data_IF_847263353616
#
_entry.id   IF_847263353616
#
_cell.length_a   1.000
_cell.length_b   1.000
_cell.length_c   1.000
_cell.angle_alpha   90.00
_cell.angle_beta   90.00
_cell.angle_gamma   90.00
#
_symmetry.space_group_name_H-M   'P 1'
#
loop_
_entity.id
_entity.type
_entity.pdbx_description
1 polymer ?
#
# COMPACT_ATOMS: atom_id res chain seq x y z
N UNK A 1 13.79 -17.92 -12.38
CA UNK A 1 13.87 -17.13 -11.17
C UNK A 1 12.47 -16.38 -10.94
N UNK A 2 11.68 -16.12 -11.47
CA UNK A 2 10.28 -15.26 -10.69
C UNK A 2 9.42 -16.26 -9.70
N UNK A 3 9.44 -17.10 -10.40
CA UNK A 3 9.16 -18.39 -9.63
C UNK A 3 9.06 -18.76 -8.40
N UNK A 4 10.77 -18.96 -8.39
CA UNK A 4 11.41 -18.96 -6.99
C UNK A 4 11.31 -17.98 -6.41
N UNK A 5 10.62 -17.02 -6.56
CA UNK A 5 10.77 -15.11 -5.84
C UNK A 5 9.51 -15.46 -5.33
N UNK A 6 8.09 -15.97 -6.30
CA UNK A 6 7.20 -16.27 -5.43
C UNK A 6 6.97 -17.06 -4.57
N UNK A 7 7.95 -18.27 -4.59
CA UNK A 7 8.01 -19.79 -3.42
C UNK A 7 8.08 -19.32 -2.67
N UNK A 8 8.99 -18.41 -3.03
CA UNK A 8 10.14 -17.53 -1.14
C UNK A 8 9.09 -16.62 -0.88
N UNK A 9 8.19 -15.87 -1.28
CA UNK A 9 7.45 -15.00 -0.52
C UNK A 9 5.69 -16.15 0.15
N UNK A 10 5.68 -16.87 -0.37
CA UNK A 10 5.04 -18.21 0.42
C UNK A 10 6.04 -18.98 1.41
N UNK A 11 7.21 -19.08 1.49
CA UNK A 11 8.23 -19.88 2.51
C UNK A 11 8.27 -18.89 3.40
N UNK A 12 8.37 -17.61 3.36
CA UNK A 12 8.77 -16.72 4.06
C UNK A 12 8.22 -16.48 5.24
N UNK A 13 6.96 -16.69 5.32
CA UNK A 13 6.27 -16.61 6.72
C UNK A 13 7.08 -17.95 7.77
N UNK A 14 7.73 -18.69 7.28
CA UNK A 14 7.74 -19.90 7.90
C UNK A 14 9.01 -20.02 8.47
N UNK A 15 9.93 -18.92 7.66
CA UNK A 15 11.14 -19.13 7.78
C UNK A 15 11.54 -17.53 8.79
N UNK A 16 10.69 -16.82 9.07
CA UNK A 16 11.23 -15.33 9.19
C UNK A 16 11.57 -14.57 8.37
N UNK A 17 11.71 -14.46 6.91
CA UNK A 17 12.45 -14.32 6.41
C UNK A 17 11.51 -12.68 5.70
N UNK A 18 12.27 -11.43 5.89
CA UNK A 18 11.74 -10.57 4.84
C UNK A 18 11.31 -10.86 3.76
N UNK A 19 10.49 -10.19 3.12
CA UNK A 19 9.92 -10.41 1.80
C UNK A 19 10.81 -9.55 0.64
N UNK A 20 11.16 -7.91 1.77
CA UNK A 20 12.13 -7.67 0.84
C UNK A 20 13.90 -7.58 0.49
N UNK A 21 14.24 -8.71 1.84
CA UNK A 21 15.20 -10.04 1.53
C UNK A 21 15.02 -10.61 0.44
N UNK A 22 13.96 -11.41 0.27
CA UNK A 22 14.02 -12.46 -0.84
C UNK A 22 13.61 -11.75 -2.03
N UNK A 23 13.34 -10.33 -2.31
CA UNK A 23 13.07 -9.54 -4.12
C UNK A 23 14.50 -9.19 -4.30
N UNK A 24 15.12 -8.67 -3.52
CA UNK A 24 16.17 -8.18 -3.49
C UNK A 24 17.32 -9.21 -3.54
N UNK A 25 17.35 -10.37 -3.52
CA UNK A 25 18.12 -11.70 -3.77
C UNK A 25 17.90 -12.40 -5.03
N UNK A 26 16.07 -12.28 -5.14
CA UNK A 26 16.24 -12.63 -6.73
C UNK A 26 16.28 -11.51 -7.28
N UNK A 27 16.55 -10.47 -7.59
CA UNK A 27 16.94 -9.43 -8.46
C UNK A 27 18.32 -9.87 -8.75
N UNK A 28 19.24 -10.22 -7.69
CA UNK A 28 20.57 -10.35 -7.76
C UNK A 28 21.31 -11.36 -8.66
N UNK A 29 20.15 -12.35 -8.61
CA UNK A 29 20.30 -13.34 -9.54
C UNK A 29 20.00 -13.53 -10.39
N UNK A 30 19.08 -12.84 -11.07
CA UNK A 30 18.42 -12.28 -11.84
C UNK A 30 19.36 -11.45 -13.13
N UNK A 31 19.76 -10.70 -12.01
CA UNK A 31 21.16 -9.50 -12.86
C UNK A 31 22.30 -10.96 -13.21
N UNK A 32 22.69 -11.48 -12.10
CA UNK A 32 23.54 -12.45 -12.57
C UNK A 32 23.85 -13.49 -13.59
N UNK A 33 22.43 -13.93 -13.77
CA UNK A 33 22.07 -14.68 -15.10
C UNK A 33 21.25 -13.99 -16.17
N UNK A 34 21.53 -12.82 -16.23
CA UNK A 34 20.79 -11.94 -17.41
C UNK A 34 22.02 -11.54 -17.83
N UNK A 35 23.43 -11.14 -17.07
CA UNK A 35 24.80 -10.98 -17.65
C UNK A 35 25.77 -12.38 -17.68
N UNK A 36 25.38 -13.65 -17.01
CA UNK A 36 26.25 -14.52 -17.51
C UNK A 36 26.37 -14.86 -19.00
N UNK A 37 27.85 -15.17 -19.63
CA UNK A 37 28.53 -15.56 -20.93
C UNK A 37 28.48 -14.45 -21.50
N UNK A 38 28.03 -12.75 -21.10
CA UNK A 38 28.60 -11.69 -21.66
C UNK A 38 30.11 -11.08 -21.80
N UNK A 39 30.32 -10.98 -22.80
CA UNK A 39 32.01 -10.52 -22.31
C UNK A 39 31.65 -8.49 -21.39
N UNK A 40 33.09 -8.51 -21.07
CA UNK A 40 33.28 -7.28 -20.09
C UNK A 40 32.34 -5.46 -20.67
N UNK A 41 32.56 -5.39 -22.16
CA UNK A 41 31.52 -4.88 -22.41
C UNK A 41 30.00 -4.36 -22.41
N UNK A 42 29.56 -6.09 -22.76
CA UNK A 42 28.51 -5.89 -22.67
C UNK A 42 27.82 -6.13 -21.76
N UNK A 43 28.58 -7.00 -20.73
CA UNK A 43 27.87 -7.08 -18.82
C UNK A 43 27.86 -5.61 -18.52
N UNK A 44 29.04 -4.70 -18.80
CA UNK A 44 28.70 -3.63 -17.72
C UNK A 44 27.75 -2.69 -18.73
N UNK A 45 26.91 -3.05 -20.14
CA UNK A 45 25.85 -2.09 -20.83
C UNK A 45 24.61 -2.69 -20.17
N UNK A 46 24.94 -4.12 -20.26
CA UNK A 46 23.89 -4.58 -19.47
C UNK A 46 23.25 -4.31 -17.71
N UNK A 47 24.23 -3.96 -17.36
CA UNK A 47 23.90 -3.49 -15.65
C UNK A 47 23.70 -2.00 -15.71
N UNK A 48 23.80 -1.52 -16.61
CA UNK A 48 23.72 -0.32 -17.06
C UNK A 48 22.14 -0.24 -17.22
N UNK A 49 21.67 -0.69 -18.30
CA UNK A 49 20.26 -0.82 -18.99
C UNK A 49 19.48 -1.10 -17.20
N UNK A 50 19.51 -1.83 -17.26
CA UNK A 50 18.76 -2.89 -15.65
C UNK A 50 19.04 -1.63 -14.79
N UNK A 51 19.86 -0.73 -14.27
CA UNK A 51 19.60 0.15 -13.47
C UNK A 51 19.06 1.58 -14.15
N UNK A 52 18.72 1.50 -15.38
CA UNK A 52 18.44 2.90 -15.59
C UNK A 52 16.50 2.71 -15.79
N UNK A 53 16.52 1.46 -15.74
CA UNK A 53 15.07 0.69 -15.73
C UNK A 53 14.41 0.96 -14.38
N UNK A 54 15.31 0.54 -12.85
CA UNK A 54 14.65 1.40 -11.86
C UNK A 54 13.94 2.52 -11.84
N UNK A 55 13.19 2.64 -10.60
CA UNK A 55 12.28 3.86 -10.40
C UNK A 55 12.98 4.27 -9.51
N UNK A 56 14.19 5.19 -9.66
CA UNK A 56 14.42 5.66 -8.11
C UNK A 56 14.04 6.64 -7.77
N UNK A 57 12.98 7.55 -8.66
CA UNK A 57 12.76 8.70 -8.04
C UNK A 57 11.37 8.17 -6.75
N UNK A 58 10.68 6.90 -7.35
CA UNK A 58 9.70 6.06 -6.27
C UNK A 58 10.48 5.52 -4.97
N UNK A 59 11.89 5.19 -5.24
CA UNK A 59 12.70 4.47 -4.22
C UNK A 59 12.88 5.76 -3.24
N UNK A 60 13.41 6.97 -3.88
CA UNK A 60 13.73 8.25 -2.70
C UNK A 60 12.21 9.20 -2.22
N UNK A 61 11.21 8.40 -3.08
CA UNK A 61 9.90 8.95 -2.64
C UNK A 61 9.65 8.69 -1.26
N UNK A 62 9.65 7.07 -1.48
CA UNK A 62 9.07 6.33 -0.21
C UNK A 62 10.28 6.62 1.03
N UNK A 63 11.70 6.18 0.62
CA UNK A 63 12.58 6.64 1.66
C UNK A 63 12.35 7.88 2.23
N UNK A 64 12.05 9.04 2.00
CA UNK A 64 11.71 9.99 2.71
C UNK A 64 10.39 10.33 3.25
N UNK A 65 9.24 9.71 2.75
CA UNK A 65 7.94 9.32 3.33
C UNK A 65 8.14 8.77 4.35
N UNK A 66 9.06 7.66 5.00
CA UNK A 66 9.19 6.89 5.89
C UNK A 66 10.31 8.04 7.20
N UNK A 67 10.60 8.44 6.50
CA UNK A 67 11.65 9.06 7.31
C UNK A 67 10.93 10.27 7.95
N UNK A 68 9.86 10.42 7.23
CA UNK A 68 9.03 11.76 7.70
C UNK A 68 8.02 11.15 8.86
N UNK A 69 7.67 10.40 8.27
CA UNK A 69 6.21 9.78 9.65
C UNK A 69 7.14 8.81 10.63
N UNK A 70 8.37 8.64 10.09
CA UNK A 70 8.81 8.01 11.61
C UNK A 70 9.33 9.56 12.77
N UNK A 71 9.81 10.43 11.41
CA UNK A 71 10.00 11.54 12.95
C UNK A 71 8.23 12.57 13.46
N UNK A 72 7.55 12.52 12.40
CA UNK A 72 6.05 12.63 13.30
C UNK A 72 6.11 11.24 14.36
N UNK A 73 6.08 10.66 14.01
CA UNK A 73 5.97 9.11 15.70
C UNK A 73 6.97 9.86 16.52
N UNK A 74 8.27 10.05 16.67
CA UNK A 74 8.85 10.19 17.73
C UNK A 74 8.89 12.07 17.78
N UNK A 75 8.19 12.82 17.31
CA UNK A 75 7.64 14.19 17.68
C UNK A 75 6.45 13.74 18.40
N UNK A 76 5.64 13.15 18.70
CA UNK A 76 4.28 12.35 19.59
C UNK A 76 3.34 13.34 18.58
N UNK A 77 3.31 13.69 17.35
CA UNK A 77 2.80 14.33 16.31
C UNK A 77 1.85 12.85 16.06
N UNK A 78 1.62 12.41 16.28
CA UNK A 78 0.23 10.88 16.07
C UNK A 78 -0.66 10.88 17.05
N UNK A 79 -0.50 11.16 18.06
CA UNK A 79 -0.30 11.22 20.15
C UNK A 79 -2.49 11.82 19.16
N UNK A 80 -2.43 13.11 19.83
CA UNK A 80 -3.39 13.50 19.03
C UNK A 80 -4.66 12.82 17.93
N UNK A 81 -3.81 12.38 16.88
CA UNK A 81 -4.69 11.82 16.07
C UNK A 81 -5.36 10.45 16.64
N UNK A 82 -4.66 9.54 17.35
CA UNK A 82 -4.68 8.61 18.25
C UNK A 82 -5.94 8.44 19.09
N UNK A 83 -5.43 9.61 19.83
CA UNK A 83 -6.23 10.11 21.36
C UNK A 83 -8.42 10.44 19.99
N UNK A 84 -8.15 11.01 19.34
CA UNK A 84 -9.18 11.74 18.01
C UNK A 84 -9.93 10.18 17.84
N UNK A 85 -9.01 9.20 17.42
CA UNK A 85 -9.93 7.66 16.77
C UNK A 85 -10.14 7.09 17.72
N UNK A 86 -9.86 6.89 19.26
CA UNK A 86 -9.93 6.01 20.51
C UNK A 86 -11.21 6.74 20.87
N UNK A 87 -11.45 7.88 20.81
CA UNK A 87 -12.68 9.25 21.33
C UNK A 87 -14.27 8.68 20.16
N UNK A 88 -13.25 8.66 18.72
CA UNK A 88 -14.49 8.61 17.92
C UNK A 88 -14.86 6.58 17.96
N UNK A 89 -13.82 5.71 18.55
CA UNK A 89 -14.27 4.82 18.28
C UNK A 89 -15.44 4.24 20.05
N UNK A 90 -15.61 4.85 20.57
CA UNK A 90 -16.19 4.76 21.69
C UNK A 90 -15.41 3.95 22.40
N UNK A 91 -14.37 2.96 22.64
CA UNK A 91 -14.05 1.85 22.90
C UNK A 91 -14.68 0.61 22.39
N UNK A 92 -15.36 0.51 21.23
CA UNK A 92 -16.16 -0.43 20.17
C UNK A 92 -14.92 -0.38 19.30
N UNK A 93 -14.90 -1.86 19.34
CA UNK A 93 -13.64 -2.40 18.32
C UNK A 93 -14.74 -2.31 16.74
N UNK A 94 -15.67 -2.58 16.84
CA UNK A 94 -16.93 -2.68 15.81
C UNK A 94 -16.98 -1.26 15.04
N UNK A 95 -16.74 -0.33 15.47
CA UNK A 95 -16.28 1.44 15.46
C UNK A 95 -15.64 1.58 14.76
N UNK A 96 -14.00 1.37 15.66
CA UNK A 96 -12.74 1.62 15.22
C UNK A 96 -12.44 0.89 14.25
N UNK A 97 -13.51 -0.38 13.83
CA UNK A 97 -12.78 -1.18 12.42
C UNK A 97 -13.64 -0.06 11.42
N UNK A 98 -14.96 0.10 11.62
CA UNK A 98 -15.96 1.08 10.41
C UNK A 98 -15.63 2.45 10.04
N UNK A 99 -15.15 2.96 11.19
CA UNK A 99 -13.92 4.37 10.86
C UNK A 99 -13.15 3.80 10.17
N UNK A 100 -12.55 2.99 10.59
CA UNK A 100 -11.14 2.96 10.07
C UNK A 100 -11.41 2.79 8.08
N UNK A 101 -12.30 1.63 7.73
CA UNK A 101 -12.43 1.18 6.55
C UNK A 101 -12.92 2.51 5.68
N UNK A 102 -13.73 3.73 6.33
CA UNK A 102 -14.44 4.65 5.39
C UNK A 102 -13.19 5.85 5.25
N UNK A 103 -12.33 6.15 6.34
CA UNK A 103 -11.42 6.79 6.99
C UNK A 103 -10.57 6.81 5.41
N UNK A 104 -9.94 5.21 5.92
CA UNK A 104 -8.69 4.87 4.71
C UNK A 104 -9.30 5.23 3.44
N UNK A 105 -10.78 4.38 2.90
CA UNK A 105 -11.02 4.54 1.91
C UNK A 105 -10.70 6.19 0.62
N UNK A 106 -11.48 7.27 1.89
CA UNK A 106 -11.60 8.27 1.39
C UNK A 106 -10.03 9.34 1.43
N UNK A 107 -9.95 8.95 2.31
CA UNK A 107 -8.11 9.80 2.80
C UNK A 107 -7.04 9.06 1.40
N UNK A 108 -7.21 7.39 1.18
CA UNK A 108 -6.53 7.10 0.04
C UNK A 108 -6.70 7.54 -1.06
N UNK A 109 -8.01 7.72 -1.39
CA UNK A 109 -8.74 8.15 -2.74
C UNK A 109 -8.08 9.49 -3.19
N UNK A 110 -7.57 10.60 -2.18
CA UNK A 110 -6.68 11.60 -2.32
C UNK A 110 -5.33 12.06 -1.89
N UNK A 111 -5.16 10.87 -1.21
CA UNK A 111 -3.28 11.32 -0.65
C UNK A 111 -2.84 9.48 -1.77
N UNK A 112 -3.26 8.36 -2.30
CA UNK A 112 -2.71 7.50 -2.80
C UNK A 112 -2.28 6.64 -1.50
N UNK A 113 -2.75 5.26 -1.81
CA UNK A 113 -2.86 3.64 -0.79
C UNK A 113 -1.80 3.65 0.05
N UNK A 114 -0.29 3.75 -0.76
CA UNK A 114 0.79 3.79 0.00
C UNK A 114 1.06 4.47 1.18
N UNK A 115 1.18 6.10 0.74
CA UNK A 115 1.45 7.37 1.54
C UNK A 115 0.39 6.95 2.82
N UNK A 116 -0.48 6.42 2.88
CA UNK A 116 -1.93 6.50 3.74
C UNK A 116 -1.52 5.42 4.38
N UNK A 117 -1.59 3.96 3.89
CA UNK A 117 -1.09 3.54 4.73
C UNK A 117 0.25 3.26 5.79
N UNK A 118 1.20 3.91 4.90
CA UNK A 118 2.52 4.10 5.76
C UNK A 118 2.26 4.62 7.26
N UNK A 119 1.55 6.15 7.12
CA UNK A 119 1.12 6.46 8.04
C UNK A 119 0.10 6.33 9.26
N UNK A 120 -0.79 5.52 8.51
CA UNK A 120 -1.37 4.80 9.44
C UNK A 120 -1.11 3.69 10.41
N UNK A 121 -0.19 3.10 9.98
CA UNK A 121 0.24 1.58 10.85
C UNK A 121 0.88 1.83 11.87
N UNK A 122 1.56 3.29 11.77
CA UNK A 122 2.28 3.57 13.45
C UNK A 122 0.85 3.93 14.55
N UNK A 123 0.28 4.67 14.08
CA UNK A 123 -1.43 5.05 14.08
C UNK A 123 -2.15 3.99 15.09
N UNK A 124 -2.01 2.69 14.23
CA UNK A 124 -3.03 1.78 14.80
C UNK A 124 -2.18 1.04 15.61
N UNK A 125 -1.09 1.04 15.48
CA UNK A 125 0.37 0.34 16.66
C UNK A 125 0.01 1.54 17.96
N UNK A 126 -0.23 2.42 18.50
CA UNK A 126 0.04 3.36 19.46
C UNK A 126 -1.62 2.93 20.39
N UNK A 127 -2.67 2.65 19.20
CA UNK A 127 -3.76 2.67 19.78
C UNK A 127 -4.35 1.27 20.31
N UNK A 128 -3.72 0.01 19.81
CA UNK A 128 -3.70 -1.19 20.00
C UNK A 128 -4.14 -1.27 21.63
N UNK A 129 -3.34 -1.16 22.15
CA UNK A 129 -3.50 -1.41 23.65
C UNK A 129 -4.39 -0.85 24.63
N UNK A 130 -4.79 0.54 23.66
CA UNK A 130 -6.39 0.63 24.55
C UNK A 130 -7.64 0.71 23.98
N UNK A 131 -7.12 -0.20 22.60
CA UNK A 131 -8.66 -0.81 22.22
C UNK A 131 -8.34 -2.73 22.50
N UNK A 132 -7.66 -3.19 23.02
CA UNK A 132 -8.00 -4.22 23.94
C UNK A 132 -6.87 -5.01 23.35
N UNK A 133 -5.55 -5.17 22.66
CA UNK A 133 -4.40 -5.72 22.13
C UNK A 133 -4.46 -6.22 20.29
N UNK A 134 -3.38 -7.03 20.44
CA UNK A 134 -2.89 -7.20 19.39
C UNK A 134 -4.34 -8.17 18.20
N UNK A 135 -4.81 -9.10 19.25
CA UNK A 135 -5.80 -10.02 18.79
C UNK A 135 -7.23 -9.21 18.56
N UNK A 136 -7.32 -8.67 19.39
CA UNK A 136 -8.69 -7.72 19.50
C UNK A 136 -8.81 -6.56 18.23
N UNK A 137 -7.49 -6.24 17.74
CA UNK A 137 -7.66 -5.09 16.77
C UNK A 137 -7.47 -5.48 15.23
N UNK A 138 -7.23 -7.14 15.25
CA UNK A 138 -7.32 -7.43 13.77
C UNK A 138 -8.24 -6.93 12.89
N UNK A 139 -9.56 -6.85 13.14
CA UNK A 139 -10.39 -6.07 12.57
C UNK A 139 -10.39 -4.77 11.98
N UNK A 140 -9.08 -3.81 12.72
CA UNK A 140 -9.09 -2.77 12.06
C UNK A 140 -7.87 -2.42 11.05
N UNK A 141 -7.11 -3.74 11.43
CA UNK A 141 -5.87 -3.88 10.13
C UNK A 141 -6.76 -4.58 8.80
N UNK A 142 -7.79 -5.05 8.59
CA UNK A 142 -8.28 -5.45 7.86
C UNK A 142 -8.62 -4.12 7.31
N UNK A 143 -9.50 -3.60 8.07
CA UNK A 143 -10.30 -2.20 7.36
C UNK A 143 -9.12 -0.99 6.93
N UNK A 144 -8.00 -1.00 7.54
CA UNK A 144 -6.90 -0.62 6.43
C UNK A 144 -6.79 -0.74 5.42
N UNK A 145 -6.28 -2.35 5.51
CA UNK A 145 -5.93 -2.61 4.46
C UNK A 145 -7.33 -2.88 2.65
N UNK A 146 -8.32 -3.30 3.53
CA UNK A 146 -9.43 -3.03 2.28
C UNK A 146 -9.95 -1.57 2.13
N UNK A 147 -9.93 -0.74 3.02
CA UNK A 147 -10.07 0.40 3.07
C UNK A 147 -9.00 1.18 1.74
N UNK A 148 -7.97 1.34 2.40
CA UNK A 148 -7.13 1.79 1.52
C UNK A 148 -6.61 1.30 0.29
N UNK A 149 -6.62 -0.56 -0.28
CA UNK A 149 -7.16 -0.56 -1.65
C UNK A 149 -8.27 -0.25 -2.44
N UNK A 150 -9.41 -0.27 -1.95
CA UNK A 150 -10.63 0.63 -2.42
C UNK A 150 -11.10 1.52 -3.12
N UNK A 151 -9.98 2.82 -2.37
CA UNK A 151 -9.77 3.84 -2.11
C UNK A 151 -9.61 4.48 -2.84
N UNK A 152 -8.11 3.44 -3.39
CA UNK A 152 -7.18 3.75 -4.56
C UNK A 152 -8.16 3.66 -5.89
N UNK A 153 -8.94 2.81 -5.94
CA UNK A 153 -9.98 2.74 -7.05
C UNK A 153 -10.51 4.52 -7.25
N UNK A 154 -10.80 5.12 -6.37
CA UNK A 154 -11.97 6.42 -6.20
C UNK A 154 -11.14 7.49 -7.14
N UNK A 155 -10.21 7.84 -6.91
CA UNK A 155 -9.38 8.38 -8.50
C UNK A 155 -8.48 8.07 -9.23
N UNK A 156 -7.86 8.66 -10.38
CA UNK A 156 -7.21 8.82 -11.06
C UNK A 156 -5.76 9.03 -11.02
N UNK A 157 -5.20 9.51 -9.81
CA UNK A 157 -4.27 9.70 -9.25
C UNK A 157 -3.95 8.72 -7.78
N UNK A 158 -4.77 7.99 -7.69
CA UNK A 158 -4.71 7.39 -6.43
C UNK A 158 -4.30 5.89 -6.39
N UNK A 159 -4.09 5.29 -7.25
CA UNK A 159 -3.23 4.04 -7.98
C UNK A 159 -2.51 4.43 -9.08
N UNK A 160 -0.88 4.39 -8.93
CA UNK A 160 -0.24 3.87 -10.23
C UNK A 160 -1.14 3.41 -11.38
N UNK A 161 -1.57 1.91 -11.33
CA UNK A 161 -2.50 1.32 -12.47
C UNK A 161 -3.69 2.11 -12.89
N UNK A 162 -4.19 3.35 -12.52
CA UNK A 162 -4.94 3.71 -12.72
C UNK A 162 -4.15 4.79 -13.65
N UNK A 163 -3.35 5.30 -13.53
CA UNK A 163 -2.36 6.25 -14.24
C UNK A 163 -1.68 5.69 -15.62
N UNK A 164 -1.44 4.50 -14.98
CA UNK A 164 -0.84 3.48 -16.34
C UNK A 164 -1.67 3.13 -17.92
N UNK A 165 -2.91 2.79 -17.28
CA UNK A 165 -4.13 2.39 -17.83
C UNK A 165 -4.42 3.39 -18.43
N UNK A 166 -4.95 4.67 -18.36
CA UNK A 166 -5.20 5.97 -18.68
C UNK A 166 -4.37 6.46 -19.69
N UNK A 167 -3.02 6.30 -19.48
CA UNK A 167 -1.72 6.48 -20.43
C UNK A 167 -1.86 5.59 -21.46
N UNK A 168 -2.33 4.13 -21.58
CA UNK A 168 -2.19 3.70 -22.78
C UNK A 168 -3.53 3.97 -23.56
N UNK A 169 -4.80 3.73 -22.79
CA UNK A 169 -5.54 4.01 -23.32
C UNK A 169 -5.49 6.31 -24.13
N UNK A 170 -5.13 6.90 -23.77
CA UNK A 170 -4.69 8.11 -24.59
C UNK A 170 -3.94 7.96 -25.39
N UNK A 171 -2.69 6.46 -25.75
CA UNK A 171 -1.56 6.54 -26.69
C UNK A 171 -2.82 5.56 -28.19
N UNK A 172 -3.53 4.70 -27.87
CA UNK A 172 -4.70 4.20 -28.68
C UNK A 172 -5.76 5.88 -28.85
N UNK A 173 -5.67 6.81 -28.69
CA UNK A 173 -6.59 7.63 -28.88
C UNK A 173 -7.86 7.60 -28.01
N UNK A 174 -7.96 7.39 -27.06
CA UNK A 174 -9.11 7.26 -25.69
C UNK A 174 -9.05 8.69 -25.07
N UNK A 175 -9.08 9.37 -24.84
CA UNK A 175 -8.81 9.87 -23.34
C UNK A 175 -9.50 10.05 -22.34
N UNK A 176 -9.25 9.80 -21.39
CA UNK A 176 -9.74 9.39 -20.04
C UNK A 176 -9.66 10.60 -18.93
N UNK A 177 -10.51 11.83 -19.36
CA UNK A 177 -10.15 13.20 -18.77
C UNK A 177 -10.28 12.11 -16.71
N UNK A 178 -9.75 13.15 -15.94
CA UNK A 178 -9.93 13.18 -14.74
C UNK A 178 -11.04 13.03 -13.85
N UNK A 179 -12.09 13.96 -14.65
CA UNK A 179 -13.13 14.42 -13.83
C UNK A 179 -14.15 13.21 -14.44
N UNK A 180 -14.31 12.51 -15.49
CA UNK A 180 -14.86 11.68 -16.43
C UNK A 180 -14.53 10.45 -15.64
N UNK A 181 -13.07 10.42 -15.13
CA UNK A 181 -13.27 8.82 -14.16
C UNK A 181 -13.66 9.13 -12.98
N UNK A 182 -13.55 9.95 -12.27
CA UNK A 182 -13.96 10.18 -10.54
C UNK A 182 -15.27 10.33 -11.06
N UNK A 183 -16.27 10.53 -11.83
CA UNK A 183 -17.27 10.05 -11.48
C UNK A 183 -18.17 8.62 -11.75
N UNK A 184 -17.24 7.65 -12.20
CA UNK A 184 -17.58 5.98 -12.14
C UNK A 184 -16.82 5.66 -11.28
N UNK A 185 -15.38 5.98 -10.94
CA UNK A 185 -14.97 5.46 -9.82
C UNK A 185 -15.37 6.09 -8.49
N UNK A 186 -15.85 7.49 -8.15
CA UNK A 186 -16.34 7.33 -6.69
C UNK A 186 -17.38 6.45 -6.55
N UNK A 187 -18.26 6.21 -7.38
CA UNK A 187 -19.71 5.21 -7.01
C UNK A 187 -19.19 3.81 -6.64
N UNK A 188 -18.25 3.81 -7.58
CA UNK A 188 -17.83 1.78 -7.90
C UNK A 188 -16.92 1.95 -6.30
N UNK A 189 -16.35 2.87 -5.83
CA UNK A 189 -14.96 2.40 -4.78
C UNK A 189 -16.22 2.82 -3.65
N UNK A 190 -17.53 3.12 -3.82
CA UNK A 190 -18.74 3.29 -2.12
C UNK A 190 -19.07 1.82 -2.39
N UNK A 191 -19.31 1.54 -3.09
CA UNK A 191 -20.24 0.03 -3.35
C UNK A 191 -18.94 -1.39 -2.96
N UNK A 192 -18.04 -0.79 -3.52
CA UNK A 192 -17.07 -2.00 -2.85
C UNK A 192 -16.70 -1.72 -1.57
N UNK A 193 -16.33 -0.27 -0.64
CA UNK A 193 -16.45 -0.29 0.35
C UNK A 193 -17.53 -0.48 1.38
N UNK A 194 -18.56 -0.52 0.82
CA UNK A 194 -20.28 -0.92 1.31
C UNK A 194 -19.42 -2.39 1.70
N UNK A 195 -19.58 -3.02 0.19
CA UNK A 195 -19.33 -4.94 0.32
C UNK A 195 -18.23 -4.85 1.36
N UNK A 196 -17.25 -3.88 1.62
CA UNK A 196 -16.25 -4.99 2.60
C UNK A 196 -16.79 -4.19 4.04
N UNK A 197 -17.63 -3.55 4.28
CA UNK A 197 -18.31 -3.28 5.00
C UNK A 197 -18.81 -4.39 6.18
N UNK A 198 -19.68 -5.24 5.07
CA UNK A 198 -20.61 -5.99 4.89
C UNK A 198 -20.00 -7.18 5.36
N UNK A 199 -18.89 -7.68 4.22
CA UNK A 199 -18.05 -9.06 5.05
C UNK A 199 -17.37 -8.80 6.51
N UNK A 200 -16.40 -7.81 6.58
CA UNK A 200 -16.17 -7.26 8.35
C UNK A 200 -17.25 -7.28 8.84
N UNK A 201 -18.53 -7.07 9.02
CA UNK A 201 -19.34 -7.24 10.29
C UNK A 201 -19.56 -8.61 10.17
N UNK A 202 -20.07 -9.43 9.00
CA UNK A 202 -20.19 -10.94 9.20
C UNK A 202 -19.38 -11.76 10.01
N UNK A 203 -17.97 -11.21 9.29
CA UNK A 203 -16.91 -12.45 9.90
C UNK A 203 -16.47 -11.75 10.98
N UNK A 204 -15.99 -11.14 11.84
CA UNK A 204 -15.79 -10.49 12.60
C UNK A 204 -17.22 -10.06 14.07
N UNK A 205 -18.01 -9.76 13.78
CA UNK A 205 -19.21 -9.50 14.70
C UNK A 205 -20.54 -9.48 14.31
#
# INVERSE_FOLDING_TARGET
VLIAVIGGFIAAEHYHIANGTIAMFGAAVLLILYTAGSDNFEREHKIEQAFNLVDWTTIFFFAGLFALVFGLEEAGALTPLADWFINMAEGSIKRATMIMLWLSAFASTLLGNIPFVATMIPLIKNVENALGGRDVIMPVWWALSLGSCFGGNGSLIAASANVIVAGMANKEGVNISFVRFLLWALPTMVISVGIAAIYLHFRYF
#
